data_IF_711996266221
#
_entry.id   IF_711996266221
#
_cell.length_a   1.000
_cell.length_b   1.000
_cell.length_c   1.000
_cell.angle_alpha   90.00
_cell.angle_beta   90.00
_cell.angle_gamma   90.00
#
_symmetry.space_group_name_H-M   'P 1'
#
loop_
_entity.id
_entity.type
_entity.pdbx_description
1 polymer ?
#
# COMPACT_ATOMS: atom_id res chain seq x y z
N UNK A 1 13.64 -5.06 -25.90
CA UNK A 1 13.26 -4.98 -24.11
C UNK A 1 14.46 -5.68 -23.46
N UNK A 2 14.00 -5.19 -22.25
CA UNK A 2 15.33 -5.79 -21.05
C UNK A 2 13.97 -6.35 -20.22
N UNK A 3 13.79 -7.93 -19.92
CA UNK A 3 12.86 -8.23 -18.87
C UNK A 3 12.95 -7.78 -17.75
N UNK A 4 12.13 -7.57 -16.48
CA UNK A 4 11.98 -6.91 -15.18
C UNK A 4 10.94 -8.08 -14.65
N UNK A 5 11.47 -8.32 -13.10
CA UNK A 5 10.81 -9.24 -12.85
C UNK A 5 10.48 -8.92 -11.29
N UNK A 6 9.03 -8.72 -10.67
CA UNK A 6 8.09 -8.65 -9.52
C UNK A 6 9.19 -9.59 -8.45
N UNK A 7 9.61 -9.82 -6.97
CA UNK A 7 9.88 -10.28 -6.11
C UNK A 7 8.62 -10.56 -5.18
N UNK A 8 7.98 -12.26 -5.24
CA UNK A 8 7.13 -12.15 -4.83
C UNK A 8 7.60 -13.41 -3.52
N UNK A 9 6.79 -13.08 -1.98
CA UNK A 9 7.19 -14.59 -1.20
C UNK A 9 5.62 -14.49 -0.36
N UNK A 10 5.25 -15.65 0.23
CA UNK A 10 3.45 -16.05 1.03
C UNK A 10 4.16 -16.97 2.19
N UNK A 11 3.50 -16.23 3.28
CA UNK A 11 2.76 -17.18 4.45
C UNK A 11 1.40 -17.37 3.81
N UNK A 12 1.58 -18.46 3.83
CA UNK A 12 0.05 -19.43 2.91
C UNK A 12 -0.83 -19.05 4.55
N UNK A 13 -2.18 -18.94 4.09
CA UNK A 13 -3.70 -19.20 5.02
C UNK A 13 -4.00 -20.28 5.67
N UNK A 14 -4.45 -20.30 6.64
CA UNK A 14 -4.95 -22.03 7.08
C UNK A 14 -6.24 -22.03 6.86
N UNK A 15 -6.90 -21.45 6.76
CA UNK A 15 -8.66 -21.35 6.41
C UNK A 15 -8.94 -21.32 5.23
N UNK A 16 -8.39 -19.87 4.17
CA UNK A 16 -8.95 -19.34 3.23
C UNK A 16 -7.45 -19.02 2.73
N UNK A 17 -6.71 -19.93 2.20
CA UNK A 17 -5.74 -19.47 1.39
C UNK A 17 -5.45 -19.28 0.19
N UNK A 18 -6.53 -18.96 -0.38
CA UNK A 18 -7.00 -18.42 -2.21
C UNK A 18 -7.06 -17.04 -1.49
N UNK A 19 -7.39 -16.80 -0.56
CA UNK A 19 -7.51 -15.25 -0.27
C UNK A 19 -6.62 -14.25 0.35
N UNK A 20 -6.10 -13.04 -0.46
CA UNK A 20 -4.79 -12.46 -0.14
C UNK A 20 -4.74 -11.23 0.49
N UNK A 21 -4.23 -10.84 1.56
CA UNK A 21 -3.68 -9.44 1.74
C UNK A 21 -2.25 -9.43 1.30
N UNK A 22 -1.81 -8.27 0.95
CA UNK A 22 -0.63 -8.27 -0.17
C UNK A 22 -0.12 -7.13 0.56
N UNK A 23 1.05 -7.34 1.07
CA UNK A 23 2.46 -6.26 1.62
C UNK A 23 3.33 -5.95 0.52
N UNK A 24 3.48 -4.62 0.51
CA UNK A 24 4.26 -4.40 -0.45
C UNK A 24 5.00 -3.22 -0.40
N UNK A 25 6.14 -2.89 -1.31
CA UNK A 25 6.78 -1.69 -1.82
C UNK A 25 7.31 -1.66 -3.54
N UNK A 26 8.31 -1.00 -3.91
CA UNK A 26 8.91 -1.53 -5.24
C UNK A 26 10.30 -1.54 -5.12
N UNK A 27 11.07 -2.21 -5.05
CA UNK A 27 12.43 -2.42 -5.57
C UNK A 27 13.02 -1.78 -6.53
N UNK A 28 12.87 -0.91 -7.73
CA UNK A 28 13.58 -0.22 -8.46
C UNK A 28 13.96 0.91 -7.70
N UNK A 29 15.00 1.95 -7.99
CA UNK A 29 14.95 3.39 -8.01
C UNK A 29 15.74 4.16 -8.94
N UNK A 30 15.71 5.37 -8.87
CA UNK A 30 16.76 6.01 -9.60
C UNK A 30 17.85 6.13 -9.33
N UNK A 31 18.74 5.68 -10.46
CA UNK A 31 20.09 5.42 -10.52
C UNK A 31 21.31 6.59 -10.78
N UNK A 32 20.77 8.38 -10.04
CA UNK A 32 21.37 9.13 -10.14
C UNK A 32 22.68 8.95 -9.16
N UNK A 33 23.54 10.29 -9.55
CA UNK A 33 24.95 9.91 -8.88
C UNK A 33 25.53 9.85 -7.66
N UNK A 34 25.56 8.98 -6.69
CA UNK A 34 25.57 8.57 -5.34
C UNK A 34 24.13 8.26 -4.97
N UNK A 35 23.52 8.43 -5.60
CA UNK A 35 21.88 7.88 -5.26
C UNK A 35 21.98 6.31 -4.57
N UNK A 36 21.68 6.03 -3.62
CA UNK A 36 21.58 4.80 -2.98
C UNK A 36 19.87 4.09 -2.68
N UNK A 37 19.09 5.24 -3.30
CA UNK A 37 17.66 4.51 -3.68
C UNK A 37 16.79 4.35 -2.20
N UNK A 38 17.17 5.46 -0.77
CA UNK A 38 16.63 4.96 0.33
C UNK A 38 15.39 5.40 0.82
N UNK A 39 14.93 6.40 0.41
CA UNK A 39 13.90 7.30 0.53
C UNK A 39 12.54 6.62 -0.36
N UNK A 40 13.26 6.53 -1.75
CA UNK A 40 12.28 6.38 -3.32
C UNK A 40 13.12 4.63 -3.52
N UNK A 41 12.81 3.55 -3.53
CA UNK A 41 12.00 2.79 -2.05
C UNK A 41 12.87 2.29 -1.24
N UNK A 42 13.96 2.12 -0.70
CA UNK A 42 14.75 1.05 0.02
C UNK A 42 14.40 1.02 1.43
N UNK A 43 13.70 1.75 1.96
CA UNK A 43 13.12 1.64 3.04
C UNK A 43 11.65 0.83 3.14
N UNK A 44 10.53 1.19 2.14
CA UNK A 44 9.77 0.50 2.08
C UNK A 44 9.65 -1.06 1.96
N UNK A 45 11.11 -1.34 1.25
CA UNK A 45 11.13 -2.49 0.34
C UNK A 45 11.53 -2.95 1.46
N UNK A 46 12.88 -2.64 2.40
CA UNK A 46 13.14 -2.96 3.98
C UNK A 46 11.71 -3.16 5.16
N UNK A 47 11.28 -1.96 4.74
CA UNK A 47 10.08 -2.66 6.07
C UNK A 47 8.97 -3.49 5.54
N UNK A 48 8.68 -4.44 4.04
CA UNK A 48 7.95 -5.23 2.96
C UNK A 48 8.53 -6.59 4.01
N UNK A 49 9.91 -6.93 3.68
CA UNK A 49 10.90 -7.48 3.99
C UNK A 49 10.92 -8.14 6.04
N UNK A 50 11.23 -7.15 6.64
CA UNK A 50 11.26 -7.09 8.00
C UNK A 50 9.49 -7.42 8.78
N UNK A 51 8.92 -7.22 8.06
CA UNK A 51 7.07 -7.52 8.48
C UNK A 51 7.14 -8.61 8.22
N UNK A 52 7.70 -9.13 6.82
CA UNK A 52 7.65 -10.86 6.73
C UNK A 52 8.62 -11.59 7.70
N UNK A 53 9.77 -11.21 8.18
CA UNK A 53 10.49 -11.43 8.92
C UNK A 53 9.86 -11.66 10.65
N UNK A 54 9.18 -10.79 11.06
CA UNK A 54 8.46 -10.66 12.41
C UNK A 54 7.28 -11.61 12.37
N UNK A 55 6.43 -11.62 10.81
CA UNK A 55 5.12 -12.70 11.30
C UNK A 55 6.01 -14.25 11.40
N UNK A 56 6.93 -14.44 10.65
CA UNK A 56 7.69 -15.71 10.41
C UNK A 56 7.96 -16.20 11.83
N UNK A 57 8.70 -15.10 12.94
CA UNK A 57 9.75 -15.56 13.97
C UNK A 57 8.54 -15.29 15.26
N UNK A 58 7.63 -14.35 15.14
CA UNK A 58 6.21 -14.89 15.59
C UNK A 58 5.16 -16.11 15.45
N UNK A 59 5.58 -17.08 14.29
CA UNK A 59 5.02 -18.04 14.52
C UNK A 59 3.42 -17.85 13.81
N UNK A 60 3.20 -16.97 13.37
CA UNK A 60 1.76 -16.25 12.31
C UNK A 60 1.19 -17.52 11.72
N UNK A 61 -0.16 -17.35 11.75
CA UNK A 61 -0.96 -18.55 11.37
C UNK A 61 -2.30 -17.97 10.71
N UNK A 62 -1.50 -17.05 9.85
CA UNK A 62 -3.31 -16.32 9.20
C UNK A 62 -4.03 -16.99 8.63
N UNK A 63 -5.40 -16.71 8.74
CA UNK A 63 -6.59 -17.32 7.71
C UNK A 63 -6.24 -17.48 6.70
N UNK A 64 -6.20 -16.22 6.10
CA UNK A 64 -5.80 -15.90 4.38
C UNK A 64 -4.56 -15.62 4.28
N UNK A 65 -4.12 -16.02 2.91
CA UNK A 65 -2.37 -15.64 2.45
C UNK A 65 -2.26 -14.63 2.60
N UNK A 66 -0.71 -14.07 3.03
CA UNK A 66 0.08 -13.12 3.03
C UNK A 66 1.30 -12.93 2.17
N UNK A 67 0.78 -11.91 1.11
CA UNK A 67 1.70 -11.96 -0.18
C UNK A 67 2.72 -11.27 0.21
N UNK A 68 3.60 -11.17 0.03
CA UNK A 68 5.18 -9.39 0.07
C UNK A 68 5.31 -9.61 -1.15
N UNK A 69 5.23 -8.43 -1.52
CA UNK A 69 5.85 -8.41 -2.90
C UNK A 69 6.32 -7.25 -3.09
N UNK A 70 7.90 -7.17 -3.56
CA UNK A 70 8.60 -5.79 -3.97
C UNK A 70 8.44 -6.04 -5.45
N UNK A 71 7.73 -4.77 -5.67
CA UNK A 71 7.48 -4.23 -7.41
C UNK A 71 8.80 -3.78 -8.42
N UNK A 72 8.79 -3.80 -9.16
CA UNK A 72 9.11 -3.68 -10.35
C UNK A 72 8.95 -2.60 -11.43
N UNK A 73 10.25 -1.43 -11.77
CA UNK A 73 9.14 -0.68 -13.02
C UNK A 73 8.50 0.26 -12.69
N UNK A 74 8.52 0.45 -10.88
CA UNK A 74 7.57 1.35 -10.42
C UNK A 74 7.52 2.87 -11.20
N UNK A 75 9.15 3.11 -11.05
CA UNK A 75 9.52 4.56 -11.35
C UNK A 75 9.12 5.37 -12.42
N UNK A 76 8.68 4.15 -13.53
CA UNK A 76 8.92 3.97 -15.16
C UNK A 76 7.15 3.63 -15.68
N UNK A 77 6.62 3.83 -14.31
CA UNK A 77 4.69 4.45 -14.18
C UNK A 77 4.01 3.03 -14.46
N UNK A 78 4.63 2.60 -12.93
CA UNK A 78 3.89 0.88 -12.38
C UNK A 78 3.84 0.11 -12.93
N UNK A 79 5.20 -0.96 -13.73
CA UNK A 79 4.90 -1.52 -14.94
C UNK A 79 4.77 -2.68 -14.46
N UNK A 80 5.20 -3.12 -12.42
CA UNK A 80 5.32 -4.45 -12.45
C UNK A 80 4.06 -4.66 -11.83
N UNK A 81 3.63 -3.81 -10.97
CA UNK A 81 2.42 -3.65 -9.97
C UNK A 81 1.17 -3.89 -11.43
N UNK A 82 1.10 -2.72 -12.35
CA UNK A 82 -0.05 -3.44 -13.60
C UNK A 82 0.02 -4.47 -14.36
N UNK A 83 1.30 -5.07 -14.58
CA UNK A 83 1.41 -6.38 -15.64
C UNK A 83 1.29 -7.54 -14.38
N UNK A 84 0.92 -7.21 -13.41
CA UNK A 84 1.06 -8.47 -12.02
C UNK A 84 -1.19 -8.70 -11.91
N UNK A 85 -1.65 -7.06 -12.03
CA UNK A 85 -3.15 -7.20 -12.05
C UNK A 85 -3.36 -7.72 -13.05
N UNK A 86 -3.10 -7.30 -14.01
CA UNK A 86 -3.55 -7.37 -15.63
C UNK A 86 -3.44 -8.54 -15.92
N UNK A 87 -2.55 -9.33 -15.35
CA UNK A 87 -2.36 -10.58 -15.40
C UNK A 87 -2.79 -11.52 -14.60
N UNK A 88 -3.77 -11.41 -13.67
CA UNK A 88 -5.39 -12.06 -13.24
C UNK A 88 -6.37 -12.20 -13.48
N UNK A 89 -6.81 -13.38 -13.56
CA UNK A 89 -8.07 -13.36 -14.10
C UNK A 89 -9.46 -12.63 -12.56
N UNK A 90 -10.34 -12.70 -13.27
CA UNK A 90 -11.71 -11.92 -12.34
C UNK A 90 -11.74 -12.23 -11.48
N UNK A 91 -12.08 -13.66 -11.24
CA UNK A 91 -11.73 -14.81 -9.78
C UNK A 91 -10.27 -14.49 -8.94
N UNK A 92 -9.22 -14.47 -9.46
CA UNK A 92 -8.12 -14.40 -8.50
C UNK A 92 -8.06 -12.99 -8.04
N UNK A 93 -8.66 -12.25 -9.30
CA UNK A 93 -8.61 -10.50 -8.92
C UNK A 93 -9.37 -10.41 -7.42
N UNK A 94 -11.20 -11.04 -7.87
CA UNK A 94 -11.97 -11.07 -6.35
C UNK A 94 -11.57 -11.57 -5.67
N UNK A 95 -10.34 -12.52 -5.04
CA UNK A 95 -10.10 -13.28 -4.16
C UNK A 95 -8.46 -12.09 -3.41
N UNK A 96 -8.38 -10.91 -3.46
CA UNK A 96 -7.26 -10.41 -3.38
C UNK A 96 -8.51 -9.11 -2.16
N UNK A 97 -7.97 -9.24 -1.20
CA UNK A 97 -8.98 -8.49 0.06
C UNK A 97 -7.90 -7.16 0.08
N UNK A 98 -6.85 -6.58 -0.07
CA UNK A 98 -6.30 -5.51 -0.10
C UNK A 98 -4.33 -5.63 -0.91
N UNK A 99 -4.15 -4.62 -1.29
CA UNK A 99 -2.90 -4.44 -1.22
C UNK A 99 -2.44 -3.33 -0.40
N UNK A 100 -1.44 -3.58 0.51
CA UNK A 100 -0.51 -2.26 1.51
C UNK A 100 0.60 -1.72 0.48
N UNK A 101 0.70 -0.41 0.51
CA UNK A 101 1.59 -0.54 -0.67
C UNK A 101 2.86 0.86 0.79
N UNK A 102 3.96 0.57 1.01
CA UNK A 102 5.32 1.80 1.55
C UNK A 102 5.84 2.15 0.88
N UNK A 103 5.34 3.53 0.29
CA UNK A 103 6.46 4.09 -0.43
C UNK A 103 6.24 5.57 -0.16
N UNK A 104 6.42 6.03 0.99
CA UNK A 104 6.12 7.51 1.24
C UNK A 104 7.45 7.89 1.80
N UNK A 105 8.24 7.39 1.97
CA UNK A 105 9.78 7.93 1.92
C UNK A 105 10.30 7.35 3.48
N UNK A 106 11.23 8.02 4.02
CA UNK A 106 11.71 7.40 5.23
C UNK A 106 10.94 7.90 6.58
N UNK A 107 9.55 8.53 6.73
CA UNK A 107 9.12 8.51 7.75
C UNK A 107 8.05 7.86 8.60
N UNK A 108 7.78 7.41 9.49
CA UNK A 108 6.73 6.64 10.11
C UNK A 108 5.21 6.53 9.35
N UNK A 109 4.99 4.99 9.31
CA UNK A 109 3.33 5.32 8.98
C UNK A 109 2.65 5.82 10.09
N UNK A 110 1.86 7.01 9.62
CA UNK A 110 1.13 7.53 10.56
C UNK A 110 -0.61 7.53 10.26
N UNK A 111 -1.13 7.01 9.10
CA UNK A 111 -2.06 6.24 8.93
C UNK A 111 -2.04 6.41 7.91
N UNK A 112 -3.46 5.51 7.05
CA UNK A 112 -4.32 4.94 5.96
C UNK A 112 -5.99 5.30 5.91
N UNK A 113 -5.81 5.47 4.79
CA UNK A 113 -7.07 6.46 4.08
C UNK A 113 -7.91 5.04 3.34
N UNK A 114 -9.50 5.09 4.48
CA UNK A 114 -10.16 4.33 2.88
C UNK A 114 -11.27 4.61 3.01
N UNK A 115 -12.18 4.76 2.25
CA UNK A 115 -13.60 4.77 2.40
C UNK A 115 -14.46 4.08 3.98
N UNK A 116 -15.59 4.79 3.98
CA UNK A 116 -16.52 4.60 5.37
C UNK A 116 -16.68 3.19 5.92
N UNK A 117 -16.94 1.96 4.74
CA UNK A 117 -17.40 0.99 4.93
C UNK A 117 -15.97 -0.05 5.39
N UNK A 118 -14.84 0.58 5.00
CA UNK A 118 -13.73 -0.40 5.81
C UNK A 118 -13.43 0.26 7.21
N UNK A 119 -13.66 1.64 7.54
CA UNK A 119 -12.85 2.08 9.01
C UNK A 119 -13.12 1.36 10.20
N UNK A 120 -14.16 0.71 10.26
CA UNK A 120 -13.89 -0.94 11.30
C UNK A 120 -12.63 -1.34 11.28
N UNK A 121 -12.30 -1.80 10.34
CA UNK A 121 -11.33 -3.18 10.02
C UNK A 121 -9.96 -2.90 9.82
N UNK A 122 -10.09 -1.60 9.33
CA UNK A 122 -8.66 -0.77 9.23
C UNK A 122 -8.35 -0.41 10.92
N UNK A 123 -9.05 0.45 11.68
CA UNK A 123 -9.30 0.77 12.70
C UNK A 123 -8.60 -0.55 13.75
N UNK A 124 -9.45 -2.00 13.54
CA UNK A 124 -9.02 -2.82 14.28
C UNK A 124 -7.52 -3.62 14.11
N UNK A 125 -7.34 -3.13 12.67
CA UNK A 125 -5.77 -3.38 12.08
C UNK A 125 -4.89 -2.87 12.62
N UNK A 126 -5.07 -1.76 12.97
CA UNK A 126 -3.86 -0.76 13.37
C UNK A 126 -3.88 -0.47 14.09
N UNK A 127 -5.11 -0.30 15.45
CA UNK A 127 -5.30 -0.06 16.91
C UNK A 127 -4.04 -0.68 18.04
N UNK A 128 -3.51 -2.02 17.65
CA UNK A 128 -2.45 -2.96 18.35
C UNK A 128 -1.07 -1.62 18.29
N UNK A 129 -0.67 -1.03 17.23
CA UNK A 129 0.66 -0.17 17.53
C UNK A 129 0.51 0.80 18.03
N UNK A 130 -0.57 1.51 17.77
CA UNK A 130 -0.91 2.83 18.69
C UNK A 130 -0.53 2.92 20.37
N UNK A 131 0.27 3.69 20.88
CA UNK A 131 1.01 3.67 22.17
C UNK A 131 1.89 3.08 22.42
N UNK A 132 2.41 2.23 21.53
CA UNK A 132 3.77 0.97 21.68
C UNK A 132 4.83 1.74 21.15
N UNK A 133 5.23 2.33 20.54
CA UNK A 133 6.52 2.89 20.29
C UNK A 133 6.85 4.47 19.92
N UNK A 134 7.61 4.49 21.52
CA UNK A 134 7.92 6.36 21.75
C UNK A 134 9.14 6.74 21.11
N UNK A 135 8.92 7.93 20.24
CA UNK A 135 10.43 8.37 19.48
C UNK A 135 10.67 9.31 20.60
N UNK A 136 11.66 9.70 20.66
CA UNK A 136 12.41 10.51 21.94
C UNK A 136 12.32 11.92 21.14
N UNK A 137 13.00 11.63 19.86
CA UNK A 137 13.27 12.89 19.24
C UNK A 137 12.33 13.98 18.51
N UNK A 138 11.00 13.24 18.45
CA UNK A 138 10.04 13.48 18.43
C UNK A 138 8.58 14.21 19.47
N UNK A 139 9.39 13.41 20.88
CA UNK A 139 8.94 13.42 21.79
C UNK A 139 7.24 13.06 22.12
N UNK A 140 6.65 11.67 21.18
CA UNK A 140 5.40 11.64 21.00
C UNK A 140 5.72 10.14 20.61
N UNK A 141 4.46 9.19 20.79
CA UNK A 141 4.27 7.83 20.43
C UNK A 141 4.51 8.04 18.56
N UNK A 142 4.64 7.10 18.21
CA UNK A 142 4.46 6.83 16.48
C UNK A 142 2.86 5.98 16.28
N UNK A 143 2.21 6.77 16.57
CA UNK A 143 0.48 6.33 16.10
C UNK A 143 0.43 5.59 14.47
N UNK A 144 -0.52 4.54 14.02
CA UNK A 144 -1.19 4.95 12.90
C UNK A 144 -2.84 5.34 13.09
N UNK A 145 -3.18 6.30 12.49
CA UNK A 145 -4.59 7.37 12.53
C UNK A 145 -4.99 6.58 11.05
N UNK A 146 -6.31 6.12 11.25
CA UNK A 146 -7.70 6.01 10.24
C UNK A 146 -7.93 6.95 9.81
N UNK A 147 -8.22 7.25 8.58
CA UNK A 147 -9.11 8.70 7.79
C UNK A 147 -9.83 8.19 7.03
N UNK A 148 -11.09 8.98 6.57
CA UNK A 148 -11.98 8.60 5.60
C UNK A 148 -11.93 9.68 3.68
N UNK A 149 -12.33 8.94 3.40
CA UNK A 149 -12.59 9.45 2.02
C UNK A 149 -13.72 8.76 1.16
N UNK A 150 -14.64 9.87 0.41
CA UNK A 150 -15.66 9.23 -0.60
C UNK A 150 -15.33 8.58 -1.42
N UNK A 151 -13.70 8.27 -1.85
CA UNK A 151 -14.10 7.21 -2.96
C UNK A 151 -12.47 6.94 -2.51
N UNK A 152 -11.41 6.02 -2.94
CA UNK A 152 -10.22 5.06 -2.95
C UNK A 152 -9.57 6.03 -4.52
N UNK A 153 -8.48 6.38 -4.39
CA UNK A 153 -7.71 6.73 -5.06
C UNK A 153 -7.29 6.12 -6.27
N UNK A 154 -8.24 6.26 -7.25
CA UNK A 154 -7.33 5.34 -9.04
C UNK A 154 -6.42 5.58 -9.72
N UNK A 155 -5.79 6.54 -9.12
CA UNK A 155 -3.99 7.42 -9.90
C UNK A 155 -3.42 8.06 -9.21
N UNK A 156 -2.07 8.65 -9.44
CA UNK A 156 -1.05 9.52 -9.18
C UNK A 156 -0.84 8.16 -7.89
N UNK A 157 0.60 8.63 -7.25
CA UNK A 157 1.24 8.07 -6.14
C UNK A 157 2.22 6.97 -6.35
N UNK A 158 1.40 5.83 -5.98
CA UNK A 158 2.84 4.25 -6.50
C UNK A 158 1.66 2.87 -6.99
N UNK A 159 1.79 2.08 -6.52
CA UNK A 159 1.74 1.00 -6.60
C UNK A 159 0.50 0.33 -6.89
N UNK A 160 -0.28 0.82 -5.39
CA UNK A 160 -1.97 0.98 -4.74
C UNK A 160 -2.79 1.20 -5.81
N UNK A 161 -1.92 2.10 -6.88
CA UNK A 161 -3.26 2.99 -8.17
C UNK A 161 -3.80 1.59 -9.05
N UNK A 162 -2.30 0.75 -9.42
CA UNK A 162 -3.00 -0.25 -10.34
C UNK A 162 -4.22 -1.41 -10.09
N UNK A 163 -4.31 -1.72 -8.18
CA UNK A 163 -4.99 -1.99 -7.67
C UNK A 163 -6.52 -1.54 -7.42
N UNK A 164 -6.71 -0.24 -7.22
CA UNK A 164 -8.06 0.85 -6.72
C UNK A 164 -8.25 1.02 -8.57
N UNK A 165 -7.67 0.98 -9.34
CA UNK A 165 -8.03 0.75 -10.94
C UNK A 165 -9.15 0.03 -11.00
N UNK A 166 -9.46 -1.38 -10.70
CA UNK A 166 -10.04 -1.98 -10.87
C UNK A 166 -11.08 -2.76 -9.79
N UNK A 167 -11.12 -1.80 -8.65
CA UNK A 167 -11.80 -1.78 -7.33
C UNK A 167 -10.81 -2.78 -6.41
N UNK A 168 -10.37 -3.20 -6.47
CA UNK A 168 -9.65 -3.99 -5.06
C UNK A 168 -8.79 -3.10 -4.59
N UNK A 169 -9.17 -2.99 -3.19
CA UNK A 169 -8.68 -2.12 -2.31
C UNK A 169 -7.22 -2.29 -1.97
N UNK A 170 -6.76 -0.64 -2.69
CA UNK A 170 -5.07 -0.52 -2.76
C UNK A 170 -5.00 0.53 -1.79
N UNK A 171 -4.26 0.41 -0.83
CA UNK A 171 -3.68 1.65 0.38
C UNK A 171 -2.29 1.65 0.43
N UNK A 172 -1.98 3.14 0.31
CA UNK A 172 -1.05 3.85 0.51
C UNK A 172 -0.65 4.33 1.49
N UNK A 173 0.64 3.79 2.48
CA UNK A 173 0.65 4.66 4.12
C UNK A 173 0.74 6.10 3.74
N UNK A 174 -0.03 6.75 4.85
CA UNK A 174 0.26 8.47 5.04
C UNK A 174 1.58 8.53 5.97
N UNK A 175 2.70 8.73 5.31
CA UNK A 175 4.14 8.98 6.12
C UNK A 175 3.83 9.65 6.70
N UNK A 176 4.20 10.17 8.25
CA UNK A 176 4.42 11.37 8.65
C UNK A 176 5.47 11.92 9.72
N UNK A 177 6.55 12.44 9.63
CA UNK A 177 7.64 12.71 10.43
C UNK A 177 8.34 14.03 9.95
N UNK A 178 10.23 14.12 10.62
CA UNK A 178 10.65 14.74 10.25
C UNK A 178 11.51 14.82 9.23
N UNK A 179 11.45 13.54 8.44
CA UNK A 179 12.25 13.44 7.24
C UNK A 179 11.39 14.38 6.78
N UNK A 180 12.41 15.06 5.55
CA UNK A 180 12.01 15.56 4.30
C UNK A 180 12.33 15.06 3.22
N UNK A 181 10.83 14.44 2.81
CA UNK A 181 11.12 13.62 1.51
C UNK A 181 11.39 13.99 0.12
N UNK A 182 11.22 15.47 -0.44
CA UNK A 182 11.68 15.77 -1.37
C UNK A 182 13.24 16.05 -1.19
N UNK A 183 14.04 16.05 -0.02
CA UNK A 183 15.32 16.19 -0.20
C UNK A 183 16.17 15.39 -0.34
N UNK A 184 15.26 13.84 -0.35
CA UNK A 184 16.20 12.35 -0.62
C UNK A 184 15.38 12.09 -2.23
N UNK A 185 13.73 12.26 -2.33
CA UNK A 185 13.31 11.60 -3.34
C UNK A 185 13.77 12.17 -4.52
N UNK A 186 14.45 11.04 -5.81
CA UNK A 186 14.74 11.09 -6.80
C UNK A 186 16.13 11.78 -6.76
N UNK A 187 17.10 12.41 -5.54
CA UNK A 187 18.25 12.74 -5.59
C UNK A 187 19.48 12.19 -5.75
N UNK A 188 20.30 13.05 -5.61
CA UNK A 188 22.08 12.19 -4.91
C UNK A 188 21.71 12.25 -3.69
N UNK A 189 20.86 12.99 -3.12
CA UNK A 189 20.92 13.12 -1.64
C UNK A 189 19.80 11.87 -0.76
N UNK A 190 19.36 10.84 -2.09
CA UNK A 190 18.70 9.71 -1.34
C UNK A 190 20.23 8.69 -0.85
N UNK A 191 19.98 8.66 0.12
CA UNK A 191 21.19 7.79 0.86
C UNK A 191 21.43 7.52 2.54
N UNK A 192 21.88 6.61 2.72
CA UNK A 192 21.18 5.60 4.01
C UNK A 192 21.22 6.17 5.19
N UNK A 193 21.60 7.88 5.19
CA UNK A 193 22.10 8.39 6.60
C UNK A 193 20.78 9.13 6.83
N UNK A 194 19.28 8.96 5.79
CA UNK A 194 18.47 10.05 5.95
C UNK A 194 17.11 8.93 6.34
N UNK A 195 17.70 7.68 6.36
CA UNK A 195 16.95 6.82 7.13
C UNK A 195 16.64 6.97 8.93
N UNK A 196 15.91 6.95 9.25
CA UNK A 196 15.32 6.77 10.68
C UNK A 196 14.83 5.64 11.17
N UNK A 197 15.69 4.93 12.18
CA UNK A 197 16.12 3.36 12.54
C UNK A 197 14.50 3.07 13.17
N UNK A 198 13.72 4.27 14.10
CA UNK A 198 12.96 4.15 15.14
C UNK A 198 11.75 4.62 14.48
N UNK A 199 11.63 4.94 13.05
CA UNK A 199 10.54 5.02 12.19
C UNK A 199 10.59 3.68 11.26
N UNK A 200 11.34 3.20 10.84
CA UNK A 200 11.49 1.73 10.62
C UNK A 200 10.61 0.65 11.26
N UNK A 201 11.18 0.44 13.09
CA UNK A 201 10.85 -0.37 13.78
C UNK A 201 9.34 -0.23 13.39
N UNK A 202 9.11 1.07 13.86
CA UNK A 202 7.35 1.41 13.56
C UNK A 202 6.81 0.89 12.13
N UNK A 203 7.00 1.44 11.29
CA UNK A 203 6.60 0.67 10.10
C UNK A 203 6.23 -0.78 10.04
N UNK A 204 7.50 -1.37 10.08
CA UNK A 204 7.72 -2.41 10.08
C UNK A 204 6.42 -3.52 11.02
N UNK A 205 6.17 -3.02 12.26
CA UNK A 205 5.91 -3.33 12.97
C UNK A 205 4.24 -3.07 12.79
N UNK A 206 4.07 -1.88 12.22
CA UNK A 206 2.74 -1.67 11.89
C UNK A 206 2.25 -2.18 10.87
N UNK A 207 3.08 -2.32 9.74
CA UNK A 207 2.87 -3.52 8.44
C UNK A 207 2.68 -4.70 9.10
N UNK A 208 3.26 -5.67 9.80
CA UNK A 208 3.03 -6.80 10.12
C UNK A 208 1.79 -6.87 11.12
N UNK A 209 1.33 -6.10 12.09
CA UNK A 209 0.48 -6.27 13.21
C UNK A 209 -0.69 -6.25 11.62
N UNK A 210 -0.98 -5.07 11.12
CA UNK A 210 -1.89 -4.84 10.41
C UNK A 210 -2.38 -5.67 8.90
N UNK A 211 -1.55 -6.23 8.69
CA UNK A 211 -1.12 -7.59 7.55
C UNK A 211 -2.29 -8.84 8.33
N UNK A 212 -1.79 -9.26 9.13
CA UNK A 212 -1.86 -10.24 9.82
C UNK A 212 -3.48 -9.89 10.73
N UNK A 213 -4.17 -8.92 11.27
CA UNK A 213 -5.68 -8.76 11.58
C UNK A 213 -6.34 -9.25 10.31
N UNK A 214 -5.96 -8.25 9.78
CA UNK A 214 -6.39 -8.39 7.82
C UNK A 214 -6.51 -9.47 7.71
N UNK A 215 -5.57 -10.50 7.30
CA UNK A 215 -5.37 -11.74 6.88
C UNK A 215 -6.50 -12.69 7.88
N UNK A 216 -6.53 -12.01 8.93
CA UNK A 216 -7.38 -12.94 9.92
C UNK A 216 -9.04 -12.63 10.61
N UNK A 217 -9.00 -11.22 9.69
CA UNK A 217 -10.37 -11.07 9.97
C UNK A 217 -11.45 -11.78 9.35
N UNK A 218 -13.12 -11.31 10.38
CA UNK A 218 -13.84 -12.39 10.01
C UNK A 218 -14.13 -12.29 8.47
N UNK A 219 -13.93 -11.02 8.06
CA UNK A 219 -14.60 -11.38 6.60
C UNK A 219 -13.93 -10.37 5.63
N UNK A 220 -13.48 -9.77 4.21
CA UNK A 220 -12.71 -9.24 3.79
C UNK A 220 -12.98 -7.82 3.64
N UNK A 221 -12.43 -7.00 3.37
CA UNK A 221 -12.85 -5.42 3.19
C UNK A 221 -14.08 -5.23 2.06
N UNK A 222 -14.99 -4.28 2.46
CA UNK A 222 -15.70 -4.03 1.78
C UNK A 222 -14.27 -3.21 0.50
N UNK A 223 -15.24 -3.86 -1.26
CA UNK A 223 -15.19 -2.74 -2.27
C UNK A 223 -15.98 -1.59 -2.31
N UNK A 224 -14.94 -0.71 -2.95
CA UNK A 224 -15.62 0.46 -3.77
C UNK A 224 -16.42 -0.24 -4.57
N UNK A 225 -18.00 0.21 -4.60
CA UNK A 225 -19.21 0.03 -5.65
C UNK A 225 -18.76 1.15 -6.29
N UNK A 226 -18.88 0.84 -8.10
CA UNK A 226 -18.68 1.56 -9.27
C UNK A 226 -20.01 2.14 -8.92
N UNK A 227 -20.27 3.16 -8.87
CA UNK A 227 -21.95 3.98 -9.82
C UNK A 227 -21.81 4.22 -11.20
N UNK A 228 -22.74 3.04 -11.49
CA UNK A 228 -23.28 3.23 -13.00
C UNK A 228 -22.89 4.78 -13.20
N UNK A 229 -22.30 4.75 -14.47
CA UNK A 229 -22.03 6.41 -15.39
C UNK A 229 -23.92 6.44 -15.46
N UNK A 230 -24.17 7.25 -15.23
CA UNK A 230 -25.36 8.02 -15.22
C UNK A 230 -25.46 8.82 -16.63
N UNK A 231 -26.35 7.67 -16.96
CA UNK A 231 -26.61 8.10 -18.74
C UNK A 231 -27.09 9.56 -18.72
N UNK A 232 -25.87 10.40 -19.65
CA UNK A 232 -26.67 11.74 -19.38
C UNK A 232 -27.52 11.89 -20.31
N UNK A 233 -29.16 12.36 -20.09
CA UNK A 233 -29.94 12.84 -21.18
C UNK A 233 -29.47 13.30 -22.73
N UNK A 234 -29.65 12.52 -23.59
CA UNK A 234 -29.40 12.87 -25.12
C UNK A 234 -30.44 13.67 -25.14
N UNK A 235 -29.74 14.59 -25.33
CA UNK A 235 -30.78 16.21 -25.78
C UNK A 235 -31.24 16.01 -26.90
N UNK A 236 -32.40 15.76 -27.05
CA UNK A 236 -33.32 15.46 -28.22
C UNK A 236 -33.12 16.76 -29.42
N UNK A 237 -32.57 16.53 -30.88
CA UNK A 237 -32.00 17.86 -31.85
C UNK A 237 -33.27 18.76 -31.56
N UNK A 238 -33.70 19.75 -31.41
CA UNK A 238 -34.34 21.06 -30.98
C UNK A 238 -34.96 20.83 -32.67
N UNK A 239 -36.43 21.00 -32.45
CA UNK A 239 -36.89 21.55 -33.96
C UNK A 239 -36.65 23.33 -34.06
N UNK A 240 -35.46 23.09 -35.55
CA UNK A 240 -35.68 24.91 -35.59
C UNK A 240 -37.14 25.00 -36.31
N UNK A 241 -37.54 26.13 -35.89
CA UNK A 241 -38.49 27.05 -36.27
C UNK A 241 -38.08 28.00 -36.94
N UNK A 242 -38.34 28.22 -38.18
CA UNK A 242 -38.34 28.83 -39.42
C UNK A 242 -39.17 30.48 -38.84
N UNK A 243 -38.78 31.52 -38.75
CA UNK A 243 -39.24 33.05 -38.98
C UNK A 243 -37.74 33.97 -39.59
#
# INVERSE_FOLDING_TARGET
>A
PIPVYNTIAEIPGTEWPDEVVIVSAHLDSWDGPGSQGVTDNGTGSAVTMEAARILMAAGAQPKRTIRFILWTGEEQGLLGSKAYVEGLSEEEQAKIVCCLVDDGGTNTQGGIVGIESMTDYLAAATAPINGRIWDEEDGKYLNCNVRTTESMPKGGGSDHASFNALGIPGFFWDEVGRSVYGYGWHTQNDRLDIAIPNYLRQSATNTAITAYNLACAPEMLARQVEEEPTEEPTEEPGEETEQ
#
